data_IF_834380027887
#
_entry.id   IF_834380027887
#
_cell.length_a   1.000
_cell.length_b   1.000
_cell.length_c   1.000
_cell.angle_alpha   90.00
_cell.angle_beta   90.00
_cell.angle_gamma   90.00
#
_symmetry.space_group_name_H-M   'P 1'
#
loop_
_entity.id
_entity.type
_entity.pdbx_description
1 polymer ?
#
# COMPACT_ATOMS: atom_id res chain seq x y z
N UNK A 1 0.83 -0.60 -6.67
CA UNK A 1 0.80 -1.78 -6.62
C UNK A 1 1.92 -2.88 -6.02
N UNK A 2 1.89 -2.63 -4.76
CA UNK A 2 3.24 -3.46 -4.48
C UNK A 2 2.35 -5.00 -3.70
N UNK A 3 3.39 -5.97 -3.24
CA UNK A 3 2.69 -6.98 -2.92
C UNK A 3 3.24 -8.08 -1.75
N UNK A 4 2.98 -7.97 -0.46
CA UNK A 4 4.13 -8.26 0.69
C UNK A 4 3.68 -9.67 0.86
N UNK A 5 4.58 -11.06 0.72
CA UNK A 5 4.50 -12.32 0.70
C UNK A 5 5.23 -12.30 2.24
N UNK A 6 4.45 -12.94 3.19
CA UNK A 6 5.03 -13.86 4.67
C UNK A 6 4.91 -14.95 4.69
N UNK A 7 5.92 -15.85 4.70
CA UNK A 7 6.24 -17.13 5.05
C UNK A 7 6.17 -17.70 6.66
N UNK A 8 4.61 -18.01 6.79
CA UNK A 8 4.67 -19.15 8.36
C UNK A 8 5.18 -20.58 7.96
N UNK A 9 6.18 -21.01 9.07
CA UNK A 9 6.22 -22.46 9.33
C UNK A 9 4.75 -22.35 10.48
N UNK A 10 4.21 -23.68 10.45
CA UNK A 10 3.05 -23.49 11.46
C UNK A 10 3.77 -25.29 11.73
N UNK A 11 3.41 -25.64 12.91
CA UNK A 11 3.88 -27.03 13.88
C UNK A 11 2.37 -27.53 14.15
N UNK A 12 2.03 -29.08 13.80
CA UNK A 12 1.24 -29.63 14.47
C UNK A 12 1.79 -30.58 15.16
N UNK A 13 1.67 -30.34 16.74
CA UNK A 13 2.18 -31.48 17.76
C UNK A 13 1.21 -32.31 17.90
N UNK A 14 1.53 -33.75 18.33
CA UNK A 14 0.29 -34.22 19.25
C UNK A 14 1.46 -35.28 19.62
N UNK A 15 0.72 -35.41 20.96
CA UNK A 15 1.64 -36.08 21.96
C UNK A 15 1.12 -36.70 22.73
N UNK A 16 0.04 -37.72 22.14
CA UNK A 16 -1.07 -39.19 22.16
C UNK A 16 -0.01 -40.55 22.23
N UNK A 17 -0.63 -40.95 22.96
CA UNK A 17 0.07 -42.44 23.17
C UNK A 17 -0.79 -43.52 22.18
N UNK A 18 -0.56 -44.12 20.86
CA UNK A 18 0.77 -44.92 20.87
C UNK A 18 1.55 -44.00 20.24
N UNK A 19 1.52 -42.93 19.48
CA UNK A 19 2.49 -42.34 18.65
C UNK A 19 2.70 -40.97 18.46
N UNK A 20 3.42 -40.24 18.34
CA UNK A 20 3.75 -38.78 18.35
C UNK A 20 4.04 -38.66 17.17
N UNK A 21 3.57 -37.50 16.91
CA UNK A 21 3.48 -37.08 15.52
C UNK A 21 3.84 -35.57 15.64
N UNK A 22 4.63 -35.16 14.62
CA UNK A 22 4.93 -33.37 14.17
C UNK A 22 4.43 -33.65 12.74
N UNK A 23 3.87 -32.65 12.63
CA UNK A 23 4.30 -32.31 10.92
C UNK A 23 3.75 -30.45 11.13
N UNK A 24 5.18 -30.34 10.04
CA UNK A 24 5.66 -28.77 9.34
C UNK A 24 5.29 -28.74 8.11
N UNK A 25 4.14 -27.89 8.14
CA UNK A 25 3.67 -26.95 7.02
C UNK A 25 4.26 -25.61 6.82
N UNK A 26 4.51 -25.27 5.13
CA UNK A 26 4.79 -24.14 5.11
C UNK A 26 3.38 -23.20 4.96
N UNK A 27 2.68 -22.10 5.29
CA UNK A 27 1.56 -21.24 4.81
C UNK A 27 2.66 -19.93 4.20
N UNK A 28 2.15 -19.67 2.63
CA UNK A 28 2.26 -18.54 2.13
C UNK A 28 1.05 -17.18 2.67
N UNK A 29 1.27 -16.48 3.34
CA UNK A 29 0.22 -15.60 3.69
C UNK A 29 0.47 -14.39 2.44
N UNK A 30 -0.37 -14.04 1.61
CA UNK A 30 -0.16 -12.94 0.95
C UNK A 30 -1.00 -11.71 1.32
N UNK A 31 -0.49 -10.11 1.39
CA UNK A 31 -1.01 -9.35 1.57
C UNK A 31 -1.15 -9.04 0.59
N UNK A 32 -2.62 -8.40 -0.10
CA UNK A 32 -3.40 -7.59 -1.26
C UNK A 32 -3.58 -6.12 -0.59
N UNK A 33 -2.91 -5.13 -1.27
CA UNK A 33 -2.70 -3.76 -0.68
C UNK A 33 -4.39 -3.55 -1.42
N UNK A 34 -5.17 -2.61 -0.46
CA UNK A 34 -6.35 -2.12 -0.61
C UNK A 34 -6.65 -0.74 -1.17
N UNK A 35 -7.31 -0.13 -2.27
CA UNK A 35 -7.35 1.34 -2.52
C UNK A 35 -8.19 1.57 -1.60
N UNK A 36 -8.04 2.01 -0.15
CA UNK A 36 -8.17 3.00 0.70
C UNK A 36 -8.23 3.56 0.86
N UNK A 37 -6.91 4.47 0.64
CA UNK A 37 -5.99 5.80 0.61
C UNK A 37 -6.90 6.47 -0.47
N UNK A 38 -7.01 7.66 0.52
CA UNK A 38 -7.95 9.03 -0.40
C UNK A 38 -6.66 9.67 -0.57
N UNK A 39 -6.39 10.08 -2.25
CA UNK A 39 -5.44 11.45 -2.60
C UNK A 39 -6.05 12.60 -1.92
N UNK A 40 -4.85 13.10 -1.81
CA UNK A 40 -4.93 14.40 -1.44
C UNK A 40 -3.89 15.41 -1.62
N UNK A 41 -4.04 16.65 -1.31
CA UNK A 41 -3.14 17.65 -2.21
C UNK A 41 -1.93 17.91 -1.27
N UNK A 42 -0.74 18.07 -1.86
CA UNK A 42 0.59 18.26 -1.07
C UNK A 42 0.33 19.50 -0.41
N UNK A 43 -0.38 20.54 -1.35
CA UNK A 43 -0.26 21.74 -0.28
C UNK A 43 -1.81 22.22 0.15
N UNK A 44 -2.08 23.21 1.20
CA UNK A 44 -3.60 23.06 1.47
C UNK A 44 -4.26 24.62 0.12
N UNK A 45 -2.93 25.11 -0.25
CA UNK A 45 -3.39 26.36 -0.91
C UNK A 45 -2.23 26.35 -1.81
N UNK A 46 -3.04 26.13 -3.18
CA UNK A 46 -1.91 26.23 -4.28
C UNK A 46 -2.55 27.93 -5.59
N UNK A 47 -1.97 28.72 -5.38
CA UNK A 47 -1.67 30.14 -6.25
C UNK A 47 -0.93 30.38 -7.25
N UNK A 48 -1.44 30.10 -8.19
CA UNK A 48 -1.01 30.57 -9.78
C UNK A 48 -1.29 32.09 -10.02
N UNK A 49 -0.47 32.65 -10.87
CA UNK A 49 -0.57 33.69 -11.16
C UNK A 49 -0.07 33.85 -12.95
N UNK A 50 -1.40 34.55 -13.54
CA UNK A 50 -1.17 34.18 -15.57
C UNK A 50 -1.44 36.06 -15.91
N UNK A 51 -0.94 35.98 -16.87
CA UNK A 51 -1.06 37.65 -17.60
C UNK A 51 -2.12 37.31 -18.67
N UNK A 52 -2.61 38.68 -18.40
CA UNK A 52 -3.37 38.98 -19.70
C UNK A 52 -3.72 38.34 -20.75
N UNK A 53 -4.63 38.52 -21.91
CA UNK A 53 -4.29 38.75 -22.98
C UNK A 53 -4.12 37.27 -23.78
N UNK A 54 -4.05 35.97 -23.08
CA UNK A 54 -3.07 34.50 -23.40
C UNK A 54 -4.41 34.32 -24.68
N UNK A 55 -3.98 33.43 -24.89
CA UNK A 55 -5.76 32.74 -25.99
C UNK A 55 -6.06 31.43 -25.87
N UNK A 56 -7.09 31.62 -25.73
CA UNK A 56 -7.92 30.32 -24.85
C UNK A 56 -7.25 28.89 -25.20
N UNK A 57 -7.72 27.84 -24.26
CA UNK A 57 -6.68 26.55 -23.88
C UNK A 57 -5.39 26.60 -23.08
N UNK A 58 -4.96 27.68 -23.08
CA UNK A 58 -3.74 27.86 -21.78
C UNK A 58 -4.02 26.74 -20.82
N UNK A 59 -3.11 26.20 -20.03
CA UNK A 59 -2.96 25.48 -18.58
C UNK A 59 -2.64 26.53 -17.55
N UNK A 60 -3.12 27.30 -16.53
CA UNK A 60 -2.51 28.05 -15.72
C UNK A 60 -1.63 27.39 -14.59
N UNK A 61 -2.31 25.99 -14.56
CA UNK A 61 -1.67 25.18 -13.21
C UNK A 61 -1.89 23.74 -13.46
N UNK A 62 -1.00 22.80 -12.40
CA UNK A 62 -1.16 21.43 -12.74
C UNK A 62 -0.98 21.52 -10.59
N UNK A 63 -2.24 21.03 -10.19
CA UNK A 63 -1.91 20.45 -8.72
C UNK A 63 -2.08 18.94 -8.69
N UNK A 64 -0.66 18.49 -8.39
CA UNK A 64 0.19 17.14 -7.59
C UNK A 64 -1.25 16.45 -6.62
N UNK A 65 -1.60 15.29 -7.34
CA UNK A 65 -2.42 14.87 -5.92
C UNK A 65 -1.14 13.86 -5.22
N UNK A 66 -1.39 13.34 -4.04
CA UNK A 66 -0.84 12.21 -3.89
C UNK A 66 -1.62 11.51 -3.44
N UNK A 67 -0.98 10.24 -3.13
CA UNK A 67 -1.55 9.12 -2.65
C UNK A 67 -0.50 8.71 -1.74
N UNK A 68 -1.00 8.58 -0.52
CA UNK A 68 -0.64 8.36 0.72
C UNK A 68 0.08 6.88 0.25
N UNK A 69 1.13 6.79 0.32
CA UNK A 69 1.64 5.38 0.36
C UNK A 69 1.70 4.67 1.51
N UNK A 70 0.82 4.55 2.66
CA UNK A 70 0.61 4.48 3.93
C UNK A 70 1.15 2.85 4.02
N UNK A 71 1.85 2.16 3.27
CA UNK A 71 2.77 0.98 4.12
C UNK A 71 3.83 1.24 3.12
N UNK A 72 5.37 2.15 3.29
CA UNK A 72 6.16 2.13 2.92
C UNK A 72 6.99 2.54 4.58
N UNK A 73 6.78 2.97 5.53
CA UNK A 73 7.32 3.42 6.67
C UNK A 73 7.52 2.67 7.79
N UNK A 74 7.47 1.41 7.89
CA UNK A 74 7.03 0.60 9.27
C UNK A 74 8.07 -0.86 8.86
N UNK A 75 8.78 -0.95 7.85
CA UNK A 75 9.44 -2.31 7.89
C UNK A 75 11.03 -1.98 7.03
#
# INVERSE_FOLDING_TARGET
>A
MMMVMWQLVIAAVYSGEPAQFESLRLLNVLLVDEDDNVPHFLQKHYQFAVKENLPSGIIVGKMPLTLDLSLESQL
#
